data_IF_870807029218
#
_entry.id   IF_870807029218
#
_cell.length_a   1.000
_cell.length_b   1.000
_cell.length_c   1.000
_cell.angle_alpha   90.00
_cell.angle_beta   90.00
_cell.angle_gamma   90.00
#
_symmetry.space_group_name_H-M   'P 1'
#
loop_
_entity.id
_entity.type
_entity.pdbx_description
1 polymer ?
#
# COMPACT_ATOMS: atom_id res chain seq x y z
N UNK A 1 23.31 3.66 -12.85
CA UNK A 1 21.95 3.89 -13.16
C UNK A 1 21.22 3.01 -13.03
N UNK A 2 19.75 3.74 -11.75
CA UNK A 2 18.73 2.56 -11.76
C UNK A 2 18.26 2.98 -13.22
N UNK A 3 18.13 2.49 -14.26
CA UNK A 3 16.94 2.20 -14.70
C UNK A 3 15.36 2.06 -13.88
N UNK A 4 14.29 2.54 -14.34
CA UNK A 4 12.96 2.05 -13.29
C UNK A 4 12.57 0.84 -14.31
N UNK A 5 12.21 -0.26 -13.57
CA UNK A 5 12.14 -1.66 -14.19
C UNK A 5 10.56 -1.57 -14.27
N UNK A 6 9.69 -0.98 -13.50
CA UNK A 6 8.30 -1.12 -13.69
C UNK A 6 7.94 0.82 -13.89
N UNK A 7 7.26 0.79 -14.82
CA UNK A 7 6.06 1.93 -15.28
C UNK A 7 5.18 1.81 -15.53
N UNK A 8 3.77 2.27 -14.27
CA UNK A 8 2.62 2.33 -14.15
C UNK A 8 1.20 3.58 -13.95
N UNK A 9 0.80 3.39 -14.51
CA UNK A 9 -0.30 4.40 -14.47
C UNK A 9 -1.31 4.17 -12.91
N UNK A 10 -1.48 4.81 -11.94
CA UNK A 10 -2.22 3.67 -11.15
C UNK A 10 -2.84 4.84 -9.45
N UNK A 11 -3.26 4.40 -8.85
CA UNK A 11 -3.96 5.17 -7.85
C UNK A 11 -3.78 4.70 -6.75
N UNK A 12 -3.19 5.21 -5.89
CA UNK A 12 -3.14 4.37 -4.25
C UNK A 12 -3.89 4.51 -2.92
N UNK A 13 -5.00 3.41 -2.78
CA UNK A 13 -5.48 3.35 -2.54
C UNK A 13 -6.02 2.93 -0.71
N UNK A 14 -4.84 2.60 -0.20
CA UNK A 14 -4.59 2.54 1.54
C UNK A 14 -2.59 2.44 1.32
N UNK A 15 -2.60 3.07 2.78
CA UNK A 15 -0.99 2.95 3.38
C UNK A 15 -1.35 2.92 4.50
N UNK A 16 0.27 1.42 5.10
CA UNK A 16 0.35 1.36 6.30
C UNK A 16 1.40 1.95 6.47
N UNK A 17 2.28 2.15 7.68
CA UNK A 17 3.56 2.57 7.76
C UNK A 17 3.66 1.80 9.21
N UNK A 18 5.18 1.58 9.51
CA UNK A 18 5.54 0.97 10.33
C UNK A 18 6.83 1.32 11.36
N UNK A 19 6.63 3.09 10.92
CA UNK A 19 7.57 4.20 10.96
C UNK A 19 9.29 3.80 10.37
N UNK A 20 9.37 2.98 10.16
CA UNK A 20 10.37 2.73 9.09
C UNK A 20 10.39 3.10 7.47
N UNK A 21 9.58 2.26 7.01
CA UNK A 21 8.71 2.40 5.70
C UNK A 21 7.42 2.64 5.26
N UNK A 22 7.05 3.14 4.66
CA UNK A 22 5.48 3.40 3.98
C UNK A 22 5.20 2.55 2.83
N UNK A 23 4.00 1.53 3.15
CA UNK A 23 3.37 0.74 1.91
C UNK A 23 2.23 1.01 1.78
N UNK A 24 2.17 1.17 0.24
CA UNK A 24 0.86 1.75 -0.30
C UNK A 24 0.45 0.48 -1.49
N UNK A 25 -0.72 0.42 -1.38
CA UNK A 25 -1.70 -0.55 -2.32
C UNK A 25 -2.18 0.13 -3.50
N UNK A 26 -2.10 -0.11 -4.42
CA UNK A 26 -2.49 0.57 -5.68
C UNK A 26 -3.43 -0.10 -6.76
N UNK A 27 -4.28 0.85 -6.96
CA UNK A 27 -4.94 0.31 -8.08
C UNK A 27 -4.65 0.55 -9.29
N UNK A 28 -3.91 -0.37 -9.92
CA UNK A 28 -3.26 -0.49 -11.51
C UNK A 28 -4.23 0.00 -12.68
N UNK A 29 -4.29 0.99 -13.41
CA UNK A 29 -5.29 1.34 -14.36
C UNK A 29 -4.26 1.16 -15.80
N UNK A 30 -3.11 1.34 -15.63
CA UNK A 30 -2.24 1.41 -16.96
C UNK A 30 -0.78 0.57 -16.87
N UNK A 31 -0.30 -0.08 -17.43
CA UNK A 31 1.17 -0.65 -17.40
C UNK A 31 1.97 -0.67 -18.40
N UNK A 32 2.61 0.44 -18.47
CA UNK A 32 3.99 1.21 -19.42
C UNK A 32 4.94 0.15 -19.37
N UNK A 33 5.74 -0.69 -18.25
CA UNK A 33 6.80 -1.24 -18.87
C UNK A 33 6.52 -1.88 -17.20
N UNK A 34 7.19 -3.16 -17.11
CA UNK A 34 7.09 -4.62 -16.37
C UNK A 34 6.19 -5.30 -16.65
N UNK A 35 5.38 -6.48 -16.25
CA UNK A 35 4.38 -7.13 -15.35
C UNK A 35 4.08 -6.89 -14.19
N UNK A 36 2.68 -6.32 -13.80
CA UNK A 36 1.81 -5.76 -13.22
C UNK A 36 0.83 -6.05 -13.26
N UNK A 37 0.31 -6.81 -11.83
CA UNK A 37 -1.22 -7.09 -11.75
C UNK A 37 -2.04 -5.82 -11.53
N UNK A 38 -3.11 -5.82 -11.46
CA UNK A 38 -4.44 -4.66 -11.00
C UNK A 38 -4.22 -4.37 -9.60
N UNK A 39 -4.05 -4.95 -8.85
CA UNK A 39 -3.18 -4.49 -7.76
C UNK A 39 -2.07 -4.53 -7.34
N UNK A 40 -1.56 -3.86 -6.34
CA UNK A 40 0.11 -3.86 -6.38
C UNK A 40 0.42 -3.25 -5.16
N UNK A 41 1.80 -3.57 -4.39
CA UNK A 41 2.12 -3.08 -3.33
C UNK A 41 3.41 -2.05 -3.80
N UNK A 42 3.26 -0.97 -3.14
CA UNK A 42 4.69 -0.01 -3.47
C UNK A 42 4.83 0.02 -1.73
N UNK A 43 6.49 0.02 -1.62
CA UNK A 43 6.91 0.55 -0.69
C UNK A 43 7.78 1.62 -1.02
N UNK A 44 8.24 2.38 0.27
CA UNK A 44 9.16 3.21 0.41
C UNK A 44 9.78 3.78 1.87
N UNK A 45 10.92 4.07 1.77
CA UNK A 45 11.71 4.37 3.05
C UNK A 45 10.64 5.77 3.57
N UNK A 46 10.42 5.80 5.20
CA UNK A 46 9.69 7.03 5.44
C UNK A 46 10.52 7.97 5.66
N UNK A 47 12.25 8.09 5.69
CA UNK A 47 13.11 8.92 5.30
C UNK A 47 13.38 9.37 4.34
N UNK A 48 13.42 10.70 4.16
CA UNK A 48 14.24 11.64 3.08
C UNK A 48 15.43 11.35 2.87
N UNK A 49 16.49 10.87 3.90
CA UNK A 49 17.74 10.48 3.97
C UNK A 49 18.41 9.35 2.96
N UNK A 50 16.99 8.14 2.91
CA UNK A 50 17.21 7.26 1.93
C UNK A 50 16.45 7.22 0.55
N UNK A 51 16.35 8.47 0.30
CA UNK A 51 16.01 8.58 -1.36
C UNK A 51 14.16 8.25 -0.98
N UNK A 52 13.31 8.03 0.34
CA UNK A 52 12.18 7.92 0.45
C UNK A 52 10.90 8.99 0.26
N UNK A 53 10.13 8.53 -0.55
CA UNK A 53 8.75 9.48 -1.01
C UNK A 53 7.74 8.97 -0.25
N UNK A 54 6.97 9.52 -0.79
CA UNK A 54 5.08 9.64 -0.15
C UNK A 54 3.96 9.48 -1.58
N UNK A 55 3.03 9.19 -1.47
CA UNK A 55 2.26 9.26 -2.17
C UNK A 55 0.63 9.56 -1.80
N UNK A 56 -0.35 10.35 -2.70
CA UNK A 56 -1.24 10.93 -1.96
C UNK A 56 -2.15 10.16 -2.79
N UNK A 57 -2.86 8.99 -1.34
CA UNK A 57 -4.18 7.93 -1.36
C UNK A 57 -5.08 9.02 -1.98
N UNK A 58 -5.53 8.25 -2.88
CA UNK A 58 -6.86 8.36 -3.68
C UNK A 58 -6.25 9.71 -4.85
N UNK A 59 -5.33 9.46 -5.28
CA UNK A 59 -4.81 10.54 -6.38
C UNK A 59 -4.22 9.51 -7.58
N UNK A 60 -4.55 9.62 -8.80
CA UNK A 60 -3.72 8.73 -9.74
C UNK A 60 -2.62 9.43 -10.14
N UNK A 61 -1.35 8.60 -10.17
CA UNK A 61 -0.22 9.29 -10.88
C UNK A 61 1.06 8.28 -11.38
N UNK A 62 1.10 8.57 -12.33
CA UNK A 62 2.70 7.75 -12.80
C UNK A 62 3.79 7.61 -12.03
N UNK A 63 3.76 6.05 -11.81
CA UNK A 63 4.61 5.59 -10.54
C UNK A 63 5.91 4.94 -11.78
N UNK A 64 7.61 5.42 -11.12
CA UNK A 64 8.78 4.74 -11.70
C UNK A 64 9.01 4.17 -10.23
N UNK A 65 8.87 2.87 -10.87
CA UNK A 65 9.71 2.21 -9.58
C UNK A 65 10.92 1.15 -9.97
N UNK A 66 11.44 0.65 -8.90
CA UNK A 66 12.25 -0.48 -8.93
C UNK A 66 11.82 -1.96 -8.41
N UNK A 67 12.68 -2.89 -8.37
CA UNK A 67 12.79 -4.09 -7.33
C UNK A 67 13.07 -3.83 -6.16
N UNK A 68 11.96 -4.43 -5.33
CA UNK A 68 12.35 -3.88 -3.67
C UNK A 68 14.06 -4.17 -3.51
N UNK A 69 14.25 -3.47 -2.82
CA UNK A 69 15.78 -4.00 -2.15
C UNK A 69 15.77 -3.31 -0.17
N UNK A 70 15.10 -2.36 -0.06
CA UNK A 70 14.84 -1.82 1.38
C UNK A 70 13.72 -2.03 1.97
N UNK A 71 12.16 -2.47 1.32
CA UNK A 71 11.25 -2.32 1.86
C UNK A 71 10.54 -3.87 1.65
N UNK A 72 9.68 -4.33 2.05
CA UNK A 72 8.34 -5.09 2.21
C UNK A 72 7.52 -5.16 1.27
N UNK A 73 7.43 -5.02 0.30
CA UNK A 73 6.86 -4.50 -0.85
C UNK A 73 7.45 -5.38 -2.27
N UNK A 74 6.17 -5.76 -3.14
CA UNK A 74 6.11 -6.01 -5.03
C UNK A 74 7.40 -5.33 -5.40
N UNK A 75 7.16 -3.78 -5.22
CA UNK A 75 7.88 -2.65 -5.77
C UNK A 75 8.60 -2.10 -4.51
N UNK A 76 9.27 -0.67 -5.15
CA UNK A 76 9.95 0.09 -4.47
C UNK A 76 9.96 1.32 -5.21
N UNK A 77 9.40 2.53 -4.38
CA UNK A 77 9.52 3.68 -4.53
C UNK A 77 10.71 4.53 -4.21
N UNK A 78 11.11 5.58 -5.08
CA UNK A 78 11.77 6.70 -4.54
C UNK A 78 12.07 7.73 -5.17
N UNK A 79 12.43 9.01 -4.34
CA UNK A 79 12.07 10.47 -4.46
C UNK A 79 13.12 10.84 -5.44
N UNK A 80 14.08 9.85 -5.81
CA UNK A 80 15.47 9.92 -6.57
C UNK A 80 15.35 10.06 -8.30
N UNK A 81 13.20 9.20 -8.35
CA UNK A 81 12.88 9.75 -9.57
C UNK A 81 12.21 11.01 -10.79
N UNK A 82 12.02 10.56 -11.83
CA UNK A 82 11.68 12.06 -12.52
C UNK A 82 10.34 12.59 -11.80
N UNK A 83 10.60 13.97 -11.57
CA UNK A 83 9.81 14.65 -10.99
C UNK A 83 8.37 15.21 -11.61
N UNK A 84 7.00 14.38 -11.66
CA UNK A 84 6.28 14.79 -12.74
C UNK A 84 5.19 16.00 -12.37
N UNK A 85 5.77 16.71 -11.25
CA UNK A 85 5.20 18.12 -11.10
C UNK A 85 5.59 19.26 -11.96
N UNK A 86 6.10 19.22 -12.99
CA UNK A 86 6.60 20.18 -14.56
C UNK A 86 5.37 20.66 -14.98
N UNK A 87 5.27 22.00 -16.20
CA UNK A 87 4.85 22.19 -17.32
C UNK A 87 5.26 20.55 -18.44
N UNK A 88 6.25 20.09 -18.14
CA UNK A 88 5.96 18.65 -19.28
C UNK A 88 5.44 17.63 -19.09
N UNK A 89 4.91 17.41 -20.24
CA UNK A 89 3.92 16.18 -20.33
C UNK A 89 4.56 14.39 -20.32
N UNK A 90 4.91 14.79 -19.05
CA UNK A 90 6.09 13.05 -18.48
C UNK A 90 5.35 11.94 -19.07
N UNK A 91 3.71 11.78 -18.84
CA UNK A 91 3.39 10.83 -19.50
C UNK A 91 2.97 10.23 -20.68
N UNK A 92 2.68 11.87 -21.73
CA UNK A 92 3.01 11.52 -23.12
C UNK A 92 4.44 11.30 -23.55
N UNK A 93 5.63 11.43 -22.84
CA UNK A 93 7.14 11.04 -22.82
C UNK A 93 6.84 9.52 -22.77
N UNK A 94 6.51 8.61 -21.75
CA UNK A 94 6.38 7.75 -21.57
C UNK A 94 5.72 6.90 -22.34
N UNK A 95 4.73 6.95 -23.21
CA UNK A 95 3.65 6.64 -24.19
C UNK A 95 4.45 6.95 -25.32
N UNK A 96 5.09 7.73 -25.41
CA UNK A 96 5.94 7.97 -27.55
C UNK A 96 7.21 6.64 -27.11
N UNK A 97 8.04 6.52 -25.85
CA UNK A 97 8.79 5.66 -25.65
C UNK A 97 8.50 4.29 -25.66
N UNK A 98 7.20 3.72 -24.90
CA UNK A 98 6.81 2.36 -23.70
C UNK A 98 5.85 2.42 -24.69
N UNK A 99 5.26 3.29 -25.81
CA UNK A 99 3.72 2.87 -26.14
C UNK A 99 2.67 3.01 -25.65
N UNK A 100 1.00 2.88 -25.66
CA UNK A 100 0.08 3.36 -25.03
C UNK A 100 -0.15 2.91 -23.99
N UNK A 101 0.97 1.53 -23.11
CA UNK A 101 0.55 0.53 -22.54
C UNK A 101 -0.72 -0.14 -22.64
N UNK A 102 -0.22 -1.18 -21.76
CA UNK A 102 -1.69 -2.26 -21.41
C UNK A 102 -2.74 -2.45 -19.69
N UNK A 103 -3.97 -2.50 -20.01
CA UNK A 103 -4.44 -2.54 -19.40
C UNK A 103 -4.43 -4.16 -18.13
N UNK A 104 -3.93 -4.58 -17.23
CA UNK A 104 -3.11 -5.18 -16.34
C UNK A 104 -4.21 -6.46 -16.33
N UNK A 105 -4.22 -7.13 -16.16
CA UNK A 105 -5.18 -8.26 -15.57
C UNK A 105 -5.38 -8.47 -14.22
N UNK A 106 -6.83 -8.71 -14.21
CA UNK A 106 -7.52 -8.98 -12.65
C UNK A 106 -6.72 -9.67 -11.72
N UNK A 107 -6.22 -8.95 -10.51
CA UNK A 107 -5.58 -9.95 -9.79
C UNK A 107 -4.10 -8.89 -8.86
N UNK A 108 -3.85 -9.82 -8.42
CA UNK A 108 -2.61 -9.39 -7.09
C UNK A 108 -3.24 -9.63 -5.85
N UNK A 109 -2.78 -9.92 -4.87
CA UNK A 109 -2.34 -9.65 -3.57
C UNK A 109 -2.52 -8.40 -2.48
N UNK A 110 -3.38 -8.34 -2.09
CA UNK A 110 -3.58 -7.06 -0.76
C UNK A 110 -2.79 -7.64 0.18
N UNK A 111 -1.60 -7.74 0.10
CA UNK A 111 -0.63 -7.79 1.19
C UNK A 111 -0.48 -6.53 1.83
N UNK A 112 -0.84 -5.94 2.39
CA UNK A 112 -0.27 -4.53 3.42
C UNK A 112 0.01 -5.14 5.04
N UNK A 113 1.44 -5.83 5.08
CA UNK A 113 1.98 -6.40 5.96
C UNK A 113 1.96 -5.28 7.37
N UNK A 114 0.47 -5.62 7.73
CA UNK A 114 0.46 -4.55 9.45
C UNK A 114 1.82 -5.26 10.04
N UNK A 115 2.55 -4.61 10.45
CA UNK A 115 3.74 -4.87 11.58
C UNK A 115 3.10 -4.84 13.04
N UNK A 116 2.03 -5.70 13.22
CA UNK A 116 1.61 -5.30 14.42
C UNK A 116 2.61 -6.05 15.61
N UNK A 117 3.08 -5.25 16.21
CA UNK A 117 4.20 -5.08 17.28
C UNK A 117 3.57 -5.47 18.29
N UNK A 118 4.02 -6.88 18.44
CA UNK A 118 3.46 -7.73 19.53
C UNK A 118 3.41 -7.67 20.81
N UNK A 119 3.80 -6.28 21.25
CA UNK A 119 3.57 -6.12 22.25
C UNK A 119 1.81 -4.87 22.53
N UNK A 120 1.39 -4.81 21.15
CA UNK A 120 0.43 -3.60 21.63
C UNK A 120 -1.14 -4.63 21.15
N UNK A 121 -1.22 -5.93 20.98
CA UNK A 121 -2.39 -6.58 20.75
C UNK A 121 -2.59 -7.44 21.60
N UNK A 122 -2.47 -7.05 22.69
CA UNK A 122 -3.45 -7.92 24.00
C UNK A 122 -5.06 -6.94 24.47
N UNK A 123 -5.08 -6.10 24.00
CA UNK A 123 -6.17 -5.28 25.03
C UNK A 123 -7.74 -4.90 23.97
N UNK A 124 -7.56 -5.38 22.56
CA UNK A 124 -8.69 -5.36 21.96
C UNK A 124 -9.27 -6.55 21.74
N UNK A 125 -9.25 -7.44 21.92
CA UNK A 125 -10.17 -8.55 21.63
C UNK A 125 -11.19 -9.24 22.59
N UNK A 126 -10.17 -8.99 24.00
CA UNK A 126 -10.90 -10.02 25.06
C UNK A 126 -12.15 -9.44 25.68
N UNK A 127 -12.03 -8.05 25.43
CA UNK A 127 -13.23 -6.91 26.46
C UNK A 127 -14.78 -7.67 25.83
N UNK A 128 -15.00 -7.69 24.39
CA UNK A 128 -16.10 -8.40 23.83
C UNK A 128 -16.92 -9.51 24.35
N UNK A 129 -16.09 -10.58 24.60
CA UNK A 129 -16.66 -12.18 24.96
C UNK A 129 -17.12 -12.18 26.35
N UNK A 130 -15.96 -11.09 27.37
CA UNK A 130 -16.27 -10.81 28.96
C UNK A 130 -17.62 -10.66 29.29
N UNK A 131 -18.00 -8.85 28.24
CA UNK A 131 -19.06 -8.32 28.59
C UNK A 131 -20.47 -9.44 28.13
N UNK A 132 -20.02 -9.88 27.40
CA UNK A 132 -21.26 -11.15 26.95
C UNK A 132 -21.59 -11.85 27.87
N UNK A 133 -20.48 -12.63 28.47
CA UNK A 133 -20.45 -13.75 29.19
C UNK A 133 -21.02 -13.00 30.22
N UNK A 134 -20.48 -11.81 31.21
CA UNK A 134 -21.41 -11.15 32.42
C UNK A 134 -22.79 -10.78 32.52
N UNK A 135 -22.99 -10.59 31.21
CA UNK A 135 -24.67 -10.09 31.15
C UNK A 135 -25.51 -11.06 31.24
N UNK A 136 -25.12 -12.32 30.51
CA UNK A 136 -25.46 -13.58 30.13
C UNK A 136 -26.00 -14.02 31.80
N UNK A 137 -24.82 -14.60 32.59
CA UNK A 137 -24.24 -15.00 33.93
C UNK A 137 -25.76 -14.20 35.12
N UNK A 138 -25.68 -12.66 35.25
CA UNK A 138 -26.27 -11.95 35.96
C UNK A 138 -27.49 -12.01 34.95
N UNK A 139 -28.42 -11.90 33.93
CA UNK A 139 -29.72 -12.47 33.38
C UNK A 139 -30.39 -13.75 33.65
N UNK A 140 -29.54 -14.50 33.62
CA UNK A 140 -29.49 -16.50 34.18
C UNK A 140 -30.17 -16.31 35.70
N UNK A 141 -29.25 -15.57 36.74
CA UNK A 141 -29.40 -15.75 38.24
C UNK A 141 -30.39 -14.70 38.76
N UNK A 142 -31.11 -13.84 38.06
CA UNK A 142 -32.21 -13.00 38.61
C UNK A 142 -33.00 -13.82 38.00
N UNK A 143 -33.36 -14.84 36.74
CA UNK A 143 -34.42 -14.87 36.57
C UNK A 143 -34.92 -16.86 37.38
N UNK A 144 -33.78 -17.11 38.32
CA UNK A 144 -34.44 -18.12 39.61
C UNK A 144 -34.36 -17.94 40.33
N UNK A 145 -34.51 -16.51 41.05
CA UNK A 145 -34.97 -16.11 42.52
C UNK A 145 -36.64 -15.43 42.39
N UNK A 146 -37.10 -15.24 40.97
CA UNK A 146 -38.42 -14.59 41.19
C UNK A 146 -39.30 -16.06 41.05
#
# INVERSE_FOLDING_TARGET
>A
MSVSSTIFLGTPTEKTSDGFEDTYLFDVSRVYKGDVASVTSVGTLANGNGCGTSYVVGTEQLMFLSAPYDVDAEFEGHSCGPYTGTDFDVQKTVEAVYGAGYVPETGGTPSVAVYVDKTAAVVGGVAVVAVLAGLGWFGWKRRRRA
#
